data_IF_283323627550
#
_entry.id   IF_283323627550
#
_cell.length_a   1.000
_cell.length_b   1.000
_cell.length_c   1.000
_cell.angle_alpha   90.00
_cell.angle_beta   90.00
_cell.angle_gamma   90.00
#
_symmetry.space_group_name_H-M   'P 1'
#
loop_
_entity.id
_entity.type
_entity.pdbx_description
1 polymer ?
#
# COMPACT_ATOMS: atom_id res chain seq x y z
N UNK A 1 -1.05 9.05 -5.81
CA UNK A 1 -0.97 7.72 -5.41
C UNK A 1 -0.52 6.76 -4.02
N UNK A 2 -0.59 6.71 -3.28
CA UNK A 2 0.20 6.30 -1.71
C UNK A 2 0.97 5.38 -2.31
N UNK A 3 2.57 5.85 -1.84
CA UNK A 3 4.08 5.26 -1.62
C UNK A 3 3.50 3.96 -0.94
N UNK A 4 2.87 4.32 0.28
CA UNK A 4 2.86 2.91 0.93
C UNK A 4 1.72 1.56 0.98
N UNK A 5 0.59 2.11 0.55
CA UNK A 5 -0.46 0.86 0.24
C UNK A 5 -1.02 1.35 -1.49
N UNK A 6 -0.17 0.49 -2.24
CA UNK A 6 -0.36 0.70 -3.85
C UNK A 6 -1.58 0.79 -4.26
N UNK A 7 -2.34 -0.03 -3.95
CA UNK A 7 -3.99 -0.21 -4.29
C UNK A 7 -5.08 0.48 -3.51
N UNK A 8 -4.60 1.05 -2.71
CA UNK A 8 -5.60 2.33 -2.06
C UNK A 8 -6.50 2.93 -3.16
N UNK A 9 -7.68 2.74 -2.33
CA UNK A 9 -8.63 2.68 -3.98
C UNK A 9 -9.46 4.17 -3.05
N UNK A 10 -9.22 4.69 -2.23
CA UNK A 10 -10.33 6.04 -1.63
C UNK A 10 -8.62 7.06 -1.31
N UNK A 11 -8.96 8.19 -0.86
CA UNK A 11 -8.38 9.46 0.02
C UNK A 11 -9.22 9.42 1.14
N UNK A 12 -8.61 9.36 2.02
CA UNK A 12 -9.57 10.02 3.48
C UNK A 12 -8.97 11.96 3.46
N UNK A 13 -10.17 12.60 3.95
CA UNK A 13 -10.26 13.34 4.34
C UNK A 13 -9.77 13.92 6.35
N UNK A 14 -8.77 13.99 6.66
CA UNK A 14 -7.91 13.85 7.92
C UNK A 14 -8.88 15.57 8.64
N UNK A 15 -9.43 14.98 9.87
CA UNK A 15 -9.59 15.94 10.73
C UNK A 15 -9.39 16.44 11.14
N UNK A 16 -7.80 16.32 11.93
CA UNK A 16 -7.08 17.21 12.27
C UNK A 16 -6.41 18.36 12.10
N UNK A 17 -6.04 18.08 10.43
CA UNK A 17 -4.86 19.08 9.76
C UNK A 17 -5.52 19.49 8.79
N UNK A 18 -7.12 19.00 8.06
CA UNK A 18 -7.69 18.99 6.70
C UNK A 18 -7.42 18.36 5.36
N UNK A 19 -6.71 17.37 5.87
CA UNK A 19 -5.85 17.59 4.22
C UNK A 19 -5.87 15.97 3.70
N UNK A 20 -5.79 15.76 2.36
CA UNK A 20 -6.10 14.60 2.05
C UNK A 20 -4.98 13.69 1.75
N UNK A 21 -5.49 12.54 2.22
CA UNK A 21 -4.19 11.74 2.58
C UNK A 21 -4.42 10.09 1.91
N UNK A 22 -3.93 9.43 1.52
CA UNK A 22 -4.25 7.65 1.19
C UNK A 22 -4.27 7.10 2.16
N UNK A 23 -3.17 6.30 3.28
CA UNK A 23 -2.59 6.00 4.32
C UNK A 23 -2.29 7.06 5.05
N UNK A 24 -2.13 6.16 6.98
CA UNK A 24 -1.81 6.88 7.72
C UNK A 24 -0.43 7.20 7.60
N UNK A 25 0.13 6.18 6.99
CA UNK A 25 1.59 7.05 7.36
C UNK A 25 2.21 8.08 6.29
N UNK A 26 1.26 8.12 5.21
CA UNK A 26 1.25 9.32 4.59
C UNK A 26 0.77 10.71 4.91
N UNK A 27 0.05 10.18 6.50
CA UNK A 27 -0.47 11.40 6.94
C UNK A 27 1.01 11.65 8.10
N UNK A 28 1.16 10.89 8.58
CA UNK A 28 2.79 11.07 9.43
C UNK A 28 3.72 11.38 8.94
N UNK A 29 4.16 11.84 7.20
CA UNK A 29 4.96 12.23 6.68
C UNK A 29 4.67 13.76 6.60
N UNK A 30 3.60 14.17 6.37
CA UNK A 30 3.22 15.70 6.63
C UNK A 30 2.82 16.52 7.79
N UNK A 31 2.67 15.78 8.93
CA UNK A 31 2.03 16.30 9.87
C UNK A 31 2.80 15.38 11.23
N UNK A 32 2.38 16.61 12.06
CA UNK A 32 3.81 16.58 13.57
C UNK A 32 2.82 16.14 14.92
N UNK A 33 1.99 15.29 14.66
CA UNK A 33 0.66 14.88 15.03
C UNK A 33 0.13 13.40 14.67
N UNK A 34 -0.25 12.86 15.83
CA UNK A 34 -0.89 11.41 15.51
C UNK A 34 -2.56 11.86 15.22
N UNK A 35 -2.28 10.75 14.30
CA UNK A 35 -3.84 11.20 13.47
C UNK A 35 -5.23 11.14 14.58
N UNK A 36 -5.99 11.71 14.30
CA UNK A 36 -7.62 11.29 15.06
C UNK A 36 -8.17 10.79 14.63
N UNK A 37 -8.86 9.96 15.53
CA UNK A 37 -9.27 9.16 15.44
C UNK A 37 -11.40 9.88 14.94
N UNK A 38 -12.01 9.40 14.34
CA UNK A 38 -13.51 10.23 14.34
C UNK A 38 -14.30 9.08 13.76
N UNK A 39 -15.62 8.85 14.66
CA UNK A 39 -16.72 8.00 14.03
C UNK A 39 -17.26 8.23 12.27
N UNK A 40 -17.26 9.46 11.58
CA UNK A 40 -17.31 9.88 10.57
C UNK A 40 -15.97 10.68 9.97
N UNK A 41 -16.40 9.72 8.65
CA UNK A 41 -14.61 10.26 8.06
C UNK A 41 -15.44 10.42 6.75
N UNK A 42 -15.00 11.88 5.89
CA UNK A 42 -14.86 12.27 4.36
C UNK A 42 -13.74 11.28 3.43
N UNK A 43 -14.58 10.69 2.39
CA UNK A 43 -13.71 9.94 1.25
C UNK A 43 -13.96 10.98 0.17
N UNK A 44 -12.71 10.14 -0.77
CA UNK A 44 -13.29 10.52 -2.17
C UNK A 44 -12.65 9.12 -2.93
N UNK A 45 -12.96 8.74 -3.79
CA UNK A 45 -13.21 7.77 -4.45
C UNK A 45 -12.82 7.95 -5.44
N UNK A 46 -11.08 6.95 -5.55
CA UNK A 46 -10.35 7.10 -7.12
C UNK A 46 -10.79 6.69 -8.28
N UNK A 47 -11.98 5.90 -8.33
CA UNK A 47 -12.55 5.37 -9.19
C UNK A 47 -13.74 6.11 -10.23
N UNK A 48 -14.31 6.75 -9.81
CA UNK A 48 -15.40 8.09 -10.05
C UNK A 48 -14.99 9.36 -9.66
N UNK A 49 -13.96 9.63 -8.47
CA UNK A 49 -13.68 11.25 -8.07
C UNK A 49 -14.81 11.83 -7.17
N UNK A 50 -15.54 11.12 -6.93
CA UNK A 50 -17.07 11.57 -5.86
C UNK A 50 -16.55 11.70 -4.98
N UNK A 51 -16.55 12.61 -3.72
CA UNK A 51 -16.56 12.52 -2.18
C UNK A 51 -17.67 11.71 -1.97
N UNK A 52 -17.92 11.35 -0.90
CA UNK A 52 -18.61 10.24 0.13
C UNK A 52 -18.29 10.67 1.51
N UNK A 53 -19.37 10.34 2.41
CA UNK A 53 -19.39 10.16 3.73
C UNK A 53 -19.70 8.73 4.60
N UNK A 54 -18.47 8.35 5.07
CA UNK A 54 -19.04 6.81 5.68
C UNK A 54 -18.86 7.08 7.29
N UNK A 55 -19.68 6.21 7.95
CA UNK A 55 -19.79 6.08 9.12
C UNK A 55 -18.64 4.66 9.79
N UNK A 56 -17.71 5.24 10.56
CA UNK A 56 -16.90 4.14 11.11
C UNK A 56 -17.58 3.65 12.36
N UNK A 57 -18.31 2.75 12.75
CA UNK A 57 -18.79 2.72 13.92
C UNK A 57 -18.29 0.99 14.57
N UNK A 58 -19.43 0.49 15.57
CA UNK A 58 -19.24 -0.91 15.66
C UNK A 58 -19.99 -2.02 15.36
N UNK A 59 -21.00 -1.39 14.65
CA UNK A 59 -21.63 -2.05 13.62
C UNK A 59 -21.45 -1.55 12.05
N UNK A 60 -20.43 -2.03 11.28
CA UNK A 60 -20.15 -1.91 10.28
C UNK A 60 -20.67 -3.05 9.15
N UNK A 61 -21.40 -2.54 8.09
CA UNK A 61 -21.94 -3.66 7.42
C UNK A 61 -21.39 -4.16 6.20
N UNK A 62 -21.27 -4.98 5.27
CA UNK A 62 -20.75 -5.27 4.29
C UNK A 62 -21.04 -3.96 3.07
N UNK A 63 -22.38 -3.56 2.94
CA UNK A 63 -22.52 -2.33 2.40
C UNK A 63 -21.56 -1.46 2.73
N UNK A 64 -20.98 -1.05 3.64
CA UNK A 64 -20.37 -0.36 3.56
C UNK A 64 -18.87 0.23 3.45
N UNK A 65 -18.55 -1.35 2.51
CA UNK A 65 -17.20 -1.21 2.23
C UNK A 65 -17.01 -1.11 0.53
N UNK A 66 -18.60 -0.16 -0.15
CA UNK A 66 -18.77 -0.05 -1.24
C UNK A 66 -18.63 1.67 -1.70
N UNK A 67 -18.10 1.69 -2.56
CA UNK A 67 -18.69 3.12 -2.99
C UNK A 67 -19.63 3.95 -3.01
N UNK A 68 -21.02 4.90 -2.34
CA UNK A 68 -22.57 4.49 -3.01
C UNK A 68 -22.28 5.60 -4.47
N UNK A 69 -21.65 5.57 -5.08
CA UNK A 69 -21.53 6.56 -6.67
C UNK A 69 -21.15 5.31 -7.57
N UNK A 70 -20.59 4.67 -7.75
CA UNK A 70 -20.31 3.62 -8.17
C UNK A 70 -20.04 2.43 -8.40
N UNK A 71 -20.13 1.72 -7.00
CA UNK A 71 -20.55 0.33 -6.52
C UNK A 71 -19.10 0.05 -6.52
N UNK A 72 -17.94 0.76 -6.29
CA UNK A 72 -16.37 0.37 -6.15
C UNK A 72 -16.10 -0.04 -4.99
N UNK A 73 -15.89 -1.17 -4.37
CA UNK A 73 -15.19 -2.03 -3.30
C UNK A 73 -14.27 -1.55 -2.57
N UNK A 74 -13.83 -0.32 -2.01
CA UNK A 74 -12.61 0.54 -1.49
C UNK A 74 -12.19 -0.80 -0.29
N UNK A 75 -12.90 -1.00 0.65
CA UNK A 75 -12.19 -1.99 1.64
C UNK A 75 -11.20 -3.35 0.97
N UNK A 76 -10.10 -3.22 0.66
CA UNK A 76 -9.39 -4.19 0.09
C UNK A 76 -8.31 -4.44 0.94
N UNK A 77 -7.67 -5.80 0.98
CA UNK A 77 -6.16 -6.03 1.39
C UNK A 77 -4.80 -5.11 0.83
N UNK A 78 -4.21 -4.24 1.53
CA UNK A 78 -3.74 -3.47 1.45
C UNK A 78 -2.43 -4.11 0.47
N UNK A 79 -1.87 -3.83 -0.83
CA UNK A 79 -0.90 -4.33 -1.49
C UNK A 79 0.19 -3.04 -1.12
N UNK A 80 1.01 -3.43 0.12
CA UNK A 80 2.88 -3.06 0.29
C UNK A 80 4.21 -3.69 -0.26
N UNK A 81 4.85 -2.52 -0.35
CA UNK A 81 5.94 -3.14 -1.27
C UNK A 81 6.83 -3.91 -0.34
N UNK A 82 7.07 -5.10 -0.63
CA UNK A 82 7.55 -5.63 0.62
C UNK A 82 9.68 -5.02 0.27
N UNK A 83 9.57 -4.71 1.48
CA UNK A 83 11.47 -4.45 1.60
C UNK A 83 12.49 -5.78 0.73
N UNK A 84 12.75 -4.88 -0.10
CA UNK A 84 13.79 -5.80 -1.45
C UNK A 84 14.71 -6.57 0.02
N UNK A 85 14.88 -7.52 0.23
CA UNK A 85 16.30 -8.02 0.71
C UNK A 85 17.50 -7.60 0.66
N UNK A 86 17.96 -6.57 1.63
CA UNK A 86 19.24 -5.67 0.98
C UNK A 86 20.25 -6.88 0.62
N UNK A 87 20.39 -8.00 1.14
CA UNK A 87 21.52 -8.92 0.96
C UNK A 87 20.46 -10.58 0.51
N UNK A 88 20.65 -10.82 -0.77
CA UNK A 88 20.08 -12.14 -1.25
C UNK A 88 20.77 -13.49 -0.77
N UNK A 89 21.75 -13.24 0.30
CA UNK A 89 22.48 -14.12 0.71
C UNK A 89 22.88 -14.28 1.74
N UNK A 90 23.30 -15.25 2.86
CA UNK A 90 23.09 -15.41 4.25
C UNK A 90 24.40 -14.95 4.48
N UNK A 91 24.49 -13.93 5.82
CA UNK A 91 25.42 -13.21 6.52
C UNK A 91 26.89 -14.07 6.66
N UNK A 92 27.26 -15.47 6.46
CA UNK A 92 27.56 -16.66 6.26
C UNK A 92 28.24 -17.08 5.41
N UNK A 93 27.35 -16.02 4.15
CA UNK A 93 28.55 -16.65 2.79
C UNK A 93 30.08 -15.99 2.95
N UNK A 94 30.98 -16.71 2.78
CA UNK A 94 32.24 -15.62 1.72
C UNK A 94 31.92 -15.26 0.84
N UNK A 95 32.27 -14.05 0.80
CA UNK A 95 31.83 -12.80 -0.42
C UNK A 95 32.63 -13.66 -1.62
N UNK A 96 34.04 -14.45 -1.35
CA UNK A 96 34.49 -15.42 -2.61
C UNK A 96 33.32 -15.90 -3.53
N UNK A 97 32.14 -16.60 -2.67
CA UNK A 97 31.17 -17.40 -3.54
C UNK A 97 30.46 -16.73 -4.40
N UNK A 98 30.05 -15.05 -4.14
CA UNK A 98 29.19 -14.57 -4.48
C UNK A 98 29.31 -14.46 -5.88
N UNK A 99 28.55 -15.13 -7.47
CA UNK A 99 29.10 -14.98 -8.30
C UNK A 99 28.91 -13.72 -9.22
N UNK A 100 30.24 -13.04 -10.42
CA UNK A 100 29.99 -12.05 -10.47
C UNK A 100 29.23 -12.09 -11.48
N UNK A 101 28.36 -10.75 -12.22
CA UNK A 101 27.87 -10.75 -13.03
C UNK A 101 26.86 -11.57 -14.24
N UNK A 102 28.86 -11.82 -14.64
CA UNK A 102 28.76 -12.74 -16.13
C UNK A 102 28.46 -13.88 -15.67
N UNK A 103 28.63 -14.68 -14.60
CA UNK A 103 28.52 -15.94 -14.28
C UNK A 103 27.16 -16.04 -14.13
N UNK A 104 26.69 -14.92 -13.16
CA UNK A 104 24.82 -15.51 -12.99
C UNK A 104 24.28 -15.18 -14.06
N UNK A 105 24.39 -14.43 -15.49
CA UNK A 105 23.92 -14.82 -16.34
C UNK A 105 24.48 -15.71 -16.87
N UNK A 106 25.33 -16.37 -17.22
CA UNK A 106 25.85 -18.27 -17.73
C UNK A 106 25.13 -19.25 -16.80
N UNK A 107 24.88 -18.91 -15.96
CA UNK A 107 23.80 -19.79 -15.20
C UNK A 107 22.39 -19.64 -15.28
N UNK A 108 21.95 -18.53 -15.32
CA UNK A 108 20.75 -18.42 -15.84
C UNK A 108 20.16 -19.35 -17.08
N UNK A 109 21.15 -18.61 -18.14
CA UNK A 109 21.05 -19.17 -19.79
C UNK A 109 21.00 -20.62 -19.60
N UNK A 110 21.90 -21.59 -18.86
CA UNK A 110 22.06 -23.07 -18.54
C UNK A 110 20.52 -23.51 -18.15
N UNK A 111 19.70 -22.91 -17.35
CA UNK A 111 18.99 -23.26 -16.70
C UNK A 111 17.64 -23.31 -17.40
N UNK A 112 17.66 -22.43 -18.50
CA UNK A 112 16.24 -22.08 -19.59
C UNK A 112 16.85 -23.44 -20.55
N UNK A 113 17.65 -23.65 -20.93
CA UNK A 113 18.16 -24.69 -21.75
C UNK A 113 17.62 -25.97 -21.15
N UNK A 114 16.87 -26.43 -19.92
CA UNK A 114 17.00 -27.80 -19.66
C UNK A 114 15.00 -28.23 -20.08
N UNK A 115 14.32 -27.16 -20.31
CA UNK A 115 13.12 -27.43 -20.22
C UNK A 115 12.24 -27.65 -21.67
#
# INVERSE_FOLDING_TARGET
MCKHVLNAQVSVRTVCCRRWVDCIECHDEVADHPLLRTPEMTLICKKCRKAFRVQFGEEMDDSDEFCPNCDNHYVVSALTEQPKPTNPFPEDMDTRMIPNDRELEELLDDTTHLG
#
